data_IF_572215622088
#
_entry.id   IF_572215622088
#
_cell.length_a   1.000
_cell.length_b   1.000
_cell.length_c   1.000
_cell.angle_alpha   90.00
_cell.angle_beta   90.00
_cell.angle_gamma   90.00
#
_symmetry.space_group_name_H-M   'P 1'
#
loop_
_entity.id
_entity.type
_entity.pdbx_description
1 polymer ?
#
# COMPACT_ATOMS: atom_id res chain seq x y z
N UNK A 1 68.97 0.67 -16.39
CA UNK A 1 69.65 0.56 -15.26
C UNK A 1 70.43 1.94 -15.25
N UNK A 2 70.85 2.45 -16.01
CA UNK A 2 71.52 4.30 -16.50
C UNK A 2 70.23 5.58 -16.27
N UNK A 3 69.65 4.88 -16.70
CA UNK A 3 68.55 6.11 -16.74
C UNK A 3 67.27 6.71 -15.25
N UNK A 4 67.42 5.55 -14.54
CA UNK A 4 66.82 5.67 -13.34
C UNK A 4 67.79 6.26 -12.27
N UNK A 5 69.26 6.44 -12.52
CA UNK A 5 70.18 7.03 -11.37
C UNK A 5 70.57 8.58 -12.08
N UNK A 6 69.85 9.08 -13.12
CA UNK A 6 69.85 10.11 -13.43
C UNK A 6 68.81 11.12 -13.37
N UNK A 7 67.27 10.23 -13.26
CA UNK A 7 66.27 11.07 -12.67
C UNK A 7 66.37 11.19 -11.54
N UNK A 8 66.94 10.42 -10.02
CA UNK A 8 66.79 10.47 -8.79
C UNK A 8 68.11 11.89 -8.71
N UNK A 9 68.68 11.93 -9.41
CA UNK A 9 69.75 13.16 -9.48
C UNK A 9 69.44 14.36 -9.50
N UNK A 10 68.29 14.77 -10.73
CA UNK A 10 67.82 15.35 -10.71
C UNK A 10 66.53 16.45 -9.74
N UNK A 11 65.68 14.96 -9.20
CA UNK A 11 65.10 15.85 -8.17
C UNK A 11 65.53 15.98 -6.91
N UNK A 12 66.89 15.74 -6.61
CA UNK A 12 67.63 16.29 -5.22
C UNK A 12 68.11 18.08 -5.57
N UNK A 13 68.28 18.20 -7.11
CA UNK A 13 69.10 19.60 -7.38
C UNK A 13 67.93 20.44 -7.21
N UNK A 14 66.54 20.09 -7.49
CA UNK A 14 65.68 20.96 -7.52
C UNK A 14 64.25 21.23 -6.37
N UNK A 15 64.68 21.29 -5.59
CA UNK A 15 63.27 21.24 -4.33
C UNK A 15 62.98 22.43 -3.77
N UNK A 16 63.62 23.78 -4.48
CA UNK A 16 63.09 25.02 -4.46
C UNK A 16 61.94 25.59 -5.69
N UNK A 17 61.63 24.94 -6.29
CA UNK A 17 60.69 25.53 -7.55
C UNK A 17 59.44 25.10 -7.98
N UNK A 18 58.00 25.68 -7.21
CA UNK A 18 57.02 24.66 -7.28
C UNK A 18 56.55 24.62 -8.74
N UNK A 19 57.00 25.83 -9.55
CA UNK A 19 56.38 25.51 -11.11
C UNK A 19 57.14 24.31 -11.85
N UNK A 20 58.60 23.89 -11.71
CA UNK A 20 58.87 22.71 -12.00
C UNK A 20 57.93 20.89 -11.55
N UNK A 21 57.49 21.01 -10.37
CA UNK A 21 57.22 20.00 -10.43
C UNK A 21 55.57 19.48 -10.79
N UNK A 22 54.84 21.02 -11.36
CA UNK A 22 54.17 21.08 -12.62
C UNK A 22 54.46 20.14 -13.99
N UNK A 23 55.63 20.60 -14.20
CA UNK A 23 56.05 20.26 -15.84
C UNK A 23 56.75 19.02 -15.44
N UNK A 24 56.82 18.43 -14.44
CA UNK A 24 57.07 16.99 -14.51
C UNK A 24 56.11 16.13 -14.47
N UNK A 25 55.11 16.48 -13.82
CA UNK A 25 53.63 15.27 -13.76
C UNK A 25 53.11 15.79 -15.01
N UNK A 26 53.15 17.02 -16.14
CA UNK A 26 52.23 16.87 -17.01
C UNK A 26 53.67 15.77 -18.36
N UNK A 27 54.86 15.93 -17.78
CA UNK A 27 55.60 15.18 -19.19
C UNK A 27 55.53 13.95 -18.79
N UNK A 28 55.22 13.58 -17.20
CA UNK A 28 55.25 12.30 -17.26
C UNK A 28 53.78 11.89 -17.42
N UNK A 29 52.33 12.02 -17.75
CA UNK A 29 51.85 11.96 -18.67
C UNK A 29 51.86 11.88 -20.29
N UNK A 30 52.42 12.45 -20.54
CA UNK A 30 52.73 12.13 -22.48
C UNK A 30 53.53 10.86 -22.54
N UNK A 31 54.58 10.33 -21.42
CA UNK A 31 55.05 9.42 -21.95
C UNK A 31 54.12 8.06 -21.37
N UNK A 32 53.79 6.80 -21.62
CA UNK A 32 53.29 5.80 -21.11
C UNK A 32 54.25 4.98 -20.01
N UNK A 33 54.89 5.36 -19.17
CA UNK A 33 55.25 4.90 -18.26
C UNK A 33 54.57 4.47 -16.79
N UNK A 34 54.28 2.98 -16.85
CA UNK A 34 53.68 2.45 -16.17
C UNK A 34 54.52 2.61 -14.36
N UNK A 35 54.60 3.90 -13.64
CA UNK A 35 54.69 4.16 -12.68
C UNK A 35 54.14 3.62 -11.16
N UNK A 36 54.64 2.16 -11.31
CA UNK A 36 54.59 1.48 -10.04
C UNK A 36 55.32 1.57 -9.43
N UNK A 37 54.95 3.05 -8.29
CA UNK A 37 55.71 3.16 -7.07
C UNK A 37 54.67 4.23 -6.26
N UNK A 38 54.51 3.79 -4.65
CA UNK A 38 53.61 4.88 -4.09
C UNK A 38 54.12 6.14 -4.15
N UNK A 39 53.42 7.03 -4.41
CA UNK A 39 53.57 8.55 -4.39
C UNK A 39 53.21 8.76 -2.86
N UNK A 40 54.40 8.65 -2.49
CA UNK A 40 53.86 9.80 -0.90
C UNK A 40 53.72 11.16 -1.07
N UNK A 41 52.96 11.54 -1.31
CA UNK A 41 52.69 12.78 -1.82
C UNK A 41 52.32 14.11 -0.42
N UNK A 42 53.59 14.02 0.12
CA UNK A 42 53.28 14.99 1.95
C UNK A 42 53.04 16.13 1.74
N UNK A 43 51.69 15.96 2.28
CA UNK A 43 50.53 17.43 2.04
C UNK A 43 50.74 18.92 2.44
N UNK A 44 51.31 18.96 1.35
CA UNK A 44 51.84 20.52 1.51
C UNK A 44 51.50 21.17 0.12
N UNK A 45 50.48 21.58 0.06
CA UNK A 45 50.11 22.76 -1.14
C UNK A 45 49.54 22.36 -2.43
N UNK A 46 48.83 21.63 -3.03
CA UNK A 46 47.70 20.76 -4.27
C UNK A 46 46.49 21.09 -4.06
N UNK A 47 45.98 22.05 -3.76
CA UNK A 47 44.70 22.41 -3.48
C UNK A 47 43.49 21.97 -5.12
N UNK A 48 43.99 21.72 -5.73
CA UNK A 48 43.55 20.88 -6.58
C UNK A 48 44.16 20.19 -7.43
N UNK A 49 43.72 18.54 -7.96
CA UNK A 49 43.91 18.10 -8.99
C UNK A 49 43.15 17.59 -9.99
N UNK A 50 43.49 18.31 -11.62
CA UNK A 50 42.98 17.89 -12.44
C UNK A 50 43.98 16.58 -13.12
N UNK A 51 42.42 15.59 -13.94
CA UNK A 51 42.93 15.34 -14.68
C UNK A 51 42.88 15.19 -16.57
N UNK A 52 43.35 15.18 -17.10
CA UNK A 52 42.63 15.62 -18.39
C UNK A 52 41.74 16.84 -18.92
N UNK A 53 42.02 18.29 -18.05
CA UNK A 53 41.78 18.95 -17.98
C UNK A 53 42.59 20.13 -16.90
N UNK A 54 43.37 20.89 -17.79
CA UNK A 54 44.21 22.20 -16.95
C UNK A 54 43.65 23.51 -16.04
N UNK A 55 42.46 23.44 -16.41
CA UNK A 55 41.68 24.28 -15.02
C UNK A 55 40.20 23.38 -14.42
N UNK A 56 41.45 23.04 -13.15
CA UNK A 56 39.98 21.79 -12.33
C UNK A 56 39.13 23.47 -11.30
N UNK A 57 38.07 22.65 -11.48
CA UNK A 57 36.75 23.77 -10.54
C UNK A 57 36.80 22.70 -9.20
N UNK A 58 37.67 21.83 -8.90
CA UNK A 58 37.21 21.07 -7.70
C UNK A 58 38.96 20.41 -7.14
N UNK A 59 38.55 19.78 -6.04
CA UNK A 59 39.71 19.17 -5.73
C UNK A 59 40.28 18.19 -6.09
N UNK A 60 39.24 17.15 -6.67
CA UNK A 60 39.22 16.25 -7.64
C UNK A 60 38.77 16.45 -8.90
N UNK A 61 39.61 16.54 -10.53
CA UNK A 61 38.31 17.08 -11.40
C UNK A 61 38.73 16.06 -12.10
N UNK A 62 38.14 14.57 -12.72
CA UNK A 62 38.21 14.51 -13.68
C UNK A 62 37.58 14.33 -14.98
N UNK A 63 38.10 15.15 -16.15
CA UNK A 63 37.65 15.27 -17.24
C UNK A 63 38.20 14.54 -18.77
N UNK A 64 36.94 13.74 -19.39
CA UNK A 64 37.41 13.22 -20.83
C UNK A 64 36.69 14.42 -21.73
N UNK A 65 37.84 14.44 -22.86
CA UNK A 65 37.51 15.48 -23.98
C UNK A 65 37.78 14.28 -25.03
N UNK A 66 37.45 13.57 -24.96
CA UNK A 66 37.66 12.11 -25.75
C UNK A 66 36.55 11.67 -26.16
N UNK A 67 36.53 11.02 -27.09
CA UNK A 67 34.69 10.05 -27.82
C UNK A 67 35.45 8.96 -27.03
N UNK A 68 34.68 8.10 -26.88
CA UNK A 68 34.69 6.73 -25.90
C UNK A 68 35.54 5.83 -26.53
N UNK A 69 35.50 6.00 -27.93
CA UNK A 69 36.29 5.18 -29.20
C UNK A 69 37.94 5.03 -28.93
N UNK A 70 38.66 5.70 -27.99
CA UNK A 70 39.80 6.21 -27.96
C UNK A 70 40.40 6.14 -26.89
N UNK A 71 39.93 5.31 -25.51
CA UNK A 71 40.53 5.33 -24.42
C UNK A 71 40.56 3.57 -24.28
N UNK A 72 42.05 3.38 -24.04
CA UNK A 72 42.28 1.61 -23.85
C UNK A 72 41.73 1.34 -22.69
N UNK A 73 40.95 0.07 -22.46
CA UNK A 73 40.82 -0.82 -21.39
C UNK A 73 38.72 -0.26 -20.90
N UNK A 74 38.51 0.81 -21.54
CA UNK A 74 36.44 0.93 -21.59
C UNK A 74 35.79 -0.07 -22.00
N UNK A 75 35.41 -0.69 -21.85
CA UNK A 75 34.24 -1.26 -22.07
C UNK A 75 33.17 -0.75 -22.30
N UNK A 76 32.74 -0.64 -24.01
CA UNK A 76 31.48 -0.09 -24.32
C UNK A 76 30.51 -0.61 -24.00
N UNK A 77 29.67 -0.03 -23.46
CA UNK A 77 28.32 -0.34 -22.63
C UNK A 77 27.33 -0.34 -23.99
N UNK A 78 27.09 -1.17 -24.80
CA UNK A 78 26.11 -1.44 -25.42
C UNK A 78 26.06 -0.89 -27.22
N UNK A 79 26.57 -1.67 -28.24
CA UNK A 79 26.28 -1.05 -29.38
C UNK A 79 25.24 -1.74 -29.64
N UNK A 80 24.24 -0.65 -29.57
CA UNK A 80 22.62 -0.42 -29.90
C UNK A 80 22.96 0.80 -30.53
N UNK A 81 23.27 0.63 -32.36
CA UNK A 81 23.18 1.46 -33.10
C UNK A 81 22.87 2.84 -33.47
N UNK A 82 23.78 3.65 -34.12
CA UNK A 82 24.08 5.10 -33.86
C UNK A 82 24.83 6.06 -33.63
N UNK A 83 25.65 6.35 -34.01
CA UNK A 83 26.73 7.64 -34.16
C UNK A 83 26.50 9.01 -33.31
N UNK A 84 26.79 8.20 -32.12
CA UNK A 84 26.46 9.57 -30.53
C UNK A 84 27.51 9.63 -29.83
N UNK A 85 28.20 10.71 -30.52
CA UNK A 85 29.86 10.44 -29.41
C UNK A 85 30.11 11.24 -28.33
N UNK A 86 29.75 10.73 -26.98
CA UNK A 86 29.28 9.97 -25.87
C UNK A 86 30.61 10.31 -25.33
N UNK A 87 30.70 11.54 -24.56
CA UNK A 87 31.78 11.66 -24.21
C UNK A 87 31.26 11.05 -22.38
N UNK A 88 32.56 10.60 -22.20
CA UNK A 88 32.25 9.49 -20.66
C UNK A 88 33.42 9.53 -19.71
N UNK A 89 33.46 10.23 -18.50
CA UNK A 89 34.19 10.11 -17.63
C UNK A 89 33.61 9.03 -16.44
N UNK A 90 34.80 8.58 -16.24
CA UNK A 90 34.37 7.05 -15.00
C UNK A 90 35.83 7.10 -14.36
N UNK A 91 35.18 7.09 -13.04
CA UNK A 91 36.32 6.78 -11.80
C UNK A 91 35.51 5.17 -11.64
N UNK A 92 37.01 4.35 -11.70
CA UNK A 92 36.75 3.14 -11.27
C UNK A 92 37.29 2.68 -9.78
N UNK A 93 36.98 2.21 -9.22
CA UNK A 93 38.05 1.61 -7.97
C UNK A 93 37.73 0.02 -8.04
N UNK A 94 38.96 -0.63 -8.18
CA UNK A 94 39.48 -1.48 -7.86
C UNK A 94 40.58 -1.91 -6.56
N UNK A 95 40.35 -3.64 -6.26
CA UNK A 95 41.20 -4.14 -5.17
C UNK A 95 42.11 -5.59 -5.46
N UNK A 96 43.13 -5.44 -4.92
CA UNK A 96 43.34 -6.98 -4.99
C UNK A 96 42.54 -8.18 -5.01
N UNK A 97 41.39 -8.20 -4.28
CA UNK A 97 40.89 -8.82 -4.03
C UNK A 97 39.31 -9.61 -4.82
N UNK A 98 39.08 -7.95 -5.50
CA UNK A 98 38.30 -8.26 -6.77
C UNK A 98 38.57 -8.12 -8.22
N UNK A 99 40.01 -7.88 -8.44
CA UNK A 99 40.72 -7.98 -9.67
C UNK A 99 41.09 -6.54 -9.91
N UNK A 100 41.26 -6.36 -11.26
CA UNK A 100 42.02 -5.05 -12.10
C UNK A 100 41.37 -4.99 -13.23
N UNK A 101 40.45 -5.94 -13.53
CA UNK A 101 39.92 -5.57 -15.29
C UNK A 101 38.92 -4.44 -15.26
N UNK A 102 38.54 -4.13 -16.23
CA UNK A 102 37.57 -2.90 -16.76
C UNK A 102 35.98 -3.60 -16.70
N UNK A 103 36.08 -4.78 -16.07
CA UNK A 103 34.78 -5.38 -15.59
C UNK A 103 34.92 -6.06 -13.70
N UNK A 104 36.31 -5.35 -12.88
CA UNK A 104 36.25 -5.77 -12.18
C UNK A 104 35.50 -4.45 -10.81
N UNK A 105 35.32 -4.61 -9.77
CA UNK A 105 34.93 -3.44 -8.58
C UNK A 105 33.88 -2.94 -9.03
N UNK A 106 34.16 -1.32 -8.51
CA UNK A 106 32.58 -0.13 -8.80
C UNK A 106 33.59 0.82 -9.92
N UNK A 107 32.44 1.09 -10.25
CA UNK A 107 32.58 2.45 -10.82
C UNK A 107 31.64 3.48 -10.50
N UNK A 108 31.99 4.57 -10.88
CA UNK A 108 31.00 6.05 -11.46
C UNK A 108 31.21 6.78 -12.41
N UNK A 109 30.53 6.60 -13.38
CA UNK A 109 30.50 6.83 -14.84
C UNK A 109 29.81 8.43 -15.32
N UNK A 110 29.87 9.25 -16.04
CA UNK A 110 29.59 10.00 -16.26
C UNK A 110 29.42 10.03 -18.05
N UNK A 111 27.98 10.34 -18.18
CA UNK A 111 28.26 10.68 -19.79
C UNK A 111 27.42 12.00 -19.94
N UNK A 112 27.06 12.37 -21.00
CA UNK A 112 26.21 13.66 -21.36
C UNK A 112 24.76 14.12 -20.80
N UNK A 113 24.00 12.44 -20.44
CA UNK A 113 22.66 12.42 -20.00
C UNK A 113 22.46 11.82 -18.90
N UNK A 114 23.40 10.96 -18.42
CA UNK A 114 23.73 10.58 -16.94
C UNK A 114 25.08 10.09 -16.00
N UNK A 115 24.76 9.87 -14.76
CA UNK A 115 25.84 9.42 -13.74
C UNK A 115 24.65 7.91 -13.61
N UNK A 116 25.93 7.19 -13.73
CA UNK A 116 25.99 5.65 -13.72
C UNK A 116 26.74 5.42 -12.17
N UNK A 117 26.11 4.59 -11.24
CA UNK A 117 26.92 3.71 -10.44
C UNK A 117 27.17 2.37 -10.75
N UNK A 118 27.91 1.65 -10.66
CA UNK A 118 28.02 0.06 -11.10
C UNK A 118 29.05 -0.51 -10.63
N UNK A 119 28.55 -1.82 -9.38
CA UNK A 119 28.87 -2.54 -9.54
C UNK A 119 28.86 -3.99 -10.45
N UNK A 120 30.45 -4.10 -10.37
CA UNK A 120 30.74 -5.44 -11.12
C UNK A 120 30.66 -6.66 -10.97
N UNK A 121 30.99 -6.80 -9.41
CA UNK A 121 30.88 -7.98 -8.88
C UNK A 121 29.54 -8.64 -8.32
N UNK A 122 29.53 -9.75 -8.28
CA UNK A 122 28.13 -10.41 -7.27
C UNK A 122 27.74 -9.92 -5.97
N UNK A 123 27.91 -8.50 -5.41
CA UNK A 123 27.49 -7.67 -4.66
C UNK A 123 26.47 -6.44 -4.56
N UNK A 124 26.51 -5.82 -3.25
CA UNK A 124 25.57 -4.59 -2.97
C UNK A 124 26.18 -3.79 -2.87
N UNK A 125 25.57 -2.53 -3.38
CA UNK A 125 25.90 -1.16 -3.35
C UNK A 125 25.01 -0.76 -1.95
N UNK A 126 25.71 -0.57 -0.66
CA UNK A 126 25.32 0.22 0.49
C UNK A 126 25.67 1.92 0.39
N UNK A 127 24.98 2.76 0.46
CA UNK A 127 24.89 3.83 0.70
C UNK A 127 24.31 4.44 2.61
N UNK A 128 25.30 4.40 3.53
CA UNK A 128 25.11 3.84 4.29
C UNK A 128 24.98 5.10 5.51
N UNK A 129 24.66 5.35 6.27
CA UNK A 129 24.16 6.82 7.30
C UNK A 129 25.75 6.48 8.46
N UNK A 130 25.99 7.20 9.24
CA UNK A 130 26.89 6.86 10.53
C UNK A 130 26.69 5.44 11.37
N UNK A 131 25.09 5.17 11.41
CA UNK A 131 24.52 4.49 12.67
C UNK A 131 24.16 3.09 11.59
N UNK A 132 25.24 2.87 10.43
CA UNK A 132 24.98 1.68 9.58
C UNK A 132 23.27 1.33 8.81
N UNK A 133 22.70 2.54 8.91
CA UNK A 133 21.39 2.66 8.04
C UNK A 133 21.33 3.43 6.93
N UNK A 134 20.64 3.38 5.97
CA UNK A 134 20.36 4.08 4.53
C UNK A 134 19.91 3.04 3.62
N UNK A 135 20.97 3.31 2.44
CA UNK A 135 20.00 2.58 1.22
C UNK A 135 21.26 1.33 0.85
N UNK A 136 20.35 0.16 0.24
CA UNK A 136 20.75 -1.27 -0.14
C UNK A 136 20.45 -1.32 -1.80
N UNK A 137 21.34 -1.23 -2.61
CA UNK A 137 20.81 -1.91 -3.81
C UNK A 137 21.77 -3.31 -3.55
N UNK A 138 20.61 -4.70 -3.88
CA UNK A 138 21.03 -5.99 -3.63
C UNK A 138 21.36 -6.60 -4.94
N UNK A 139 21.90 -7.38 -4.95
CA UNK A 139 22.20 -8.24 -6.04
C UNK A 139 21.42 -8.64 -7.52
N UNK A 140 19.95 -8.67 -6.71
CA UNK A 140 18.65 -8.82 -7.44
C UNK A 140 17.99 -7.95 -8.03
N UNK A 141 18.64 -6.52 -7.99
CA UNK A 141 17.97 -5.33 -8.45
C UNK A 141 16.85 -4.97 -6.68
N UNK A 142 16.96 -5.52 -5.88
CA UNK A 142 15.92 -5.12 -4.53
C UNK A 142 16.68 -3.79 -4.28
N UNK A 143 15.52 -2.72 -3.78
CA UNK A 143 15.93 -2.08 -2.77
C UNK A 143 15.58 -1.98 -1.46
N UNK A 144 16.46 -1.55 -0.60
CA UNK A 144 16.28 -1.66 0.84
C UNK A 144 16.46 0.04 1.42
N UNK A 145 14.88 0.32 2.15
CA UNK A 145 15.60 1.83 3.01
C UNK A 145 15.58 1.38 4.34
N UNK A 146 16.42 1.19 5.13
CA UNK A 146 16.75 0.79 6.53
C UNK A 146 16.91 -0.74 6.78
N UNK A 147 17.28 -1.65 5.88
CA UNK A 147 17.59 -2.92 6.00
C UNK A 147 18.43 -3.07 4.53
N UNK A 148 19.92 -4.25 5.30
CA UNK A 148 20.86 -4.52 3.89
C UNK A 148 20.59 -5.97 3.14
N UNK A 149 19.04 -6.28 3.80
CA UNK A 149 18.18 -7.50 3.18
C UNK A 149 17.11 -7.15 2.87
N UNK A 150 16.90 -6.94 1.67
CA UNK A 150 15.49 -6.80 0.66
C UNK A 150 14.59 -8.01 0.63
N UNK A 151 13.38 -8.03 1.03
CA UNK A 151 12.71 -9.60 0.33
C UNK A 151 12.12 -9.23 -0.33
N UNK A 152 11.83 -8.27 -1.09
CA UNK A 152 10.75 -7.65 -2.19
C UNK A 152 11.77 -6.70 -2.87
N UNK A 153 11.35 -5.88 -3.77
CA UNK A 153 11.61 -5.28 -4.58
C UNK A 153 12.16 -3.78 -4.43
N UNK A 154 11.10 -3.21 -3.34
CA UNK A 154 11.34 -1.91 -2.22
C UNK A 154 11.10 -3.10 -0.87
N UNK A 155 12.04 -2.60 -0.29
CA UNK A 155 11.43 -2.93 1.58
C UNK A 155 12.19 -1.45 2.45
N UNK A 156 11.21 -1.14 3.12
CA UNK A 156 11.51 -0.20 4.07
C UNK A 156 11.44 -0.81 5.26
N UNK A 157 12.34 -0.79 6.05
CA UNK A 157 12.37 -1.22 7.29
C UNK A 157 12.11 -0.19 8.35
N UNK A 158 10.90 0.40 8.87
CA UNK A 158 10.44 1.44 9.23
C UNK A 158 8.95 2.40 8.44
N UNK A 159 8.68 3.73 8.63
CA UNK A 159 8.01 4.23 8.35
C UNK A 159 8.32 5.24 6.84
N UNK A 160 7.06 4.53 6.04
CA UNK A 160 7.15 5.35 4.69
C UNK A 160 6.25 6.72 4.89
N UNK A 161 6.76 7.75 4.30
CA UNK A 161 5.63 8.86 3.74
C UNK A 161 5.63 9.41 2.17
N UNK A 162 4.04 9.13 1.76
CA UNK A 162 4.29 9.38 0.49
C UNK A 162 3.51 11.25 0.24
N UNK A 163 3.76 11.88 -0.12
CA UNK A 163 3.50 13.09 -0.59
C UNK A 163 2.68 13.20 -1.69
N UNK A 164 1.64 12.30 -2.18
CA UNK A 164 0.95 11.99 -3.67
C UNK A 164 0.17 11.16 -3.48
N UNK A 165 -0.24 10.34 -4.40
CA UNK A 165 -0.71 9.22 -4.76
C UNK A 165 0.11 8.05 -4.79
N UNK A 166 -0.37 6.83 -3.79
CA UNK A 166 0.59 5.46 -3.96
C UNK A 166 -0.67 4.81 -4.78
N UNK A 167 -0.19 4.10 -6.28
CA UNK A 167 -0.71 3.47 -7.54
C UNK A 167 -0.18 2.13 -6.95
N UNK A 168 -1.01 1.02 -7.28
CA UNK A 168 -0.83 0.24 -7.31
C UNK A 168 -1.44 -0.65 -8.74
N UNK A 169 -0.51 -1.65 -9.33
CA UNK A 169 -1.90 -2.11 -10.41
C UNK A 169 -2.68 -3.27 -10.05
N UNK A 170 -2.15 -3.65 -9.13
CA UNK A 170 -3.25 -4.93 -8.74
C UNK A 170 -3.73 -5.04 -7.52
N UNK A 171 -2.99 -4.76 -6.30
CA UNK A 171 -3.59 -4.92 -4.91
C UNK A 171 -2.78 -4.16 -4.11
N UNK A 172 -3.06 -3.19 -3.06
CA UNK A 172 -2.67 -2.65 -1.80
C UNK A 172 -2.61 -4.17 -0.57
N UNK A 173 -1.53 -4.47 -0.10
CA UNK A 173 -2.00 -5.29 1.26
C UNK A 173 -0.96 -4.98 2.41
N UNK A 174 -2.08 -4.44 3.23
CA UNK A 174 -1.69 -3.86 4.87
C UNK A 174 -1.82 -4.99 6.16
N UNK A 175 -0.75 -4.82 6.84
CA UNK A 175 -1.14 -5.76 8.03
C UNK A 175 0.03 -7.15 7.88
N UNK A 176 0.37 -7.70 8.94
CA UNK A 176 0.96 -8.73 8.80
C UNK A 176 0.25 -10.25 9.32
N UNK A 177 0.64 -11.17 8.28
CA UNK A 177 0.25 -12.72 8.87
C UNK A 177 -1.46 -12.63 8.32
N UNK A 178 -2.25 -12.43 9.10
CA UNK A 178 -3.64 -12.78 9.22
C UNK A 178 -4.56 -12.04 9.52
N UNK A 179 -3.95 -11.00 9.62
CA UNK A 179 -4.79 -9.76 10.10
C UNK A 179 -4.44 -8.34 8.94
N UNK A 180 -4.71 -9.02 7.73
CA UNK A 180 -4.20 -8.42 6.54
C UNK A 180 -5.85 -7.35 5.95
N UNK A 181 -5.51 -6.07 5.58
CA UNK A 181 -6.68 -5.55 4.86
C UNK A 181 -5.89 -5.76 3.45
N UNK A 182 -7.26 -6.43 2.35
CA UNK A 182 -6.71 -6.25 0.93
C UNK A 182 -7.19 -5.00 0.34
N UNK A 183 -7.23 -4.11 -0.82
CA UNK A 183 -7.04 -3.95 -1.73
C UNK A 183 -6.68 -3.79 -3.04
N UNK A 184 -7.82 -4.48 -3.79
CA UNK A 184 -7.29 -4.64 -5.12
C UNK A 184 -8.66 -4.63 -6.45
N UNK A 185 -8.13 -5.54 -6.99
CA UNK A 185 -8.64 -5.03 -8.90
C UNK A 185 -9.96 -6.38 -8.37
N UNK A 186 -11.51 -6.34 -8.57
CA UNK A 186 -12.04 -6.71 -9.21
C UNK A 186 -12.67 -7.40 -10.24
N UNK A 187 -11.39 -6.80 -11.35
CA UNK A 187 -12.18 -7.10 -12.59
C UNK A 187 -11.66 -7.80 -13.23
N UNK A 188 -10.63 -8.92 -12.99
CA UNK A 188 -10.67 -10.65 -13.45
C UNK A 188 -11.52 -11.27 -12.70
N UNK A 189 -11.97 -11.90 -14.06
CA UNK A 189 -12.74 -13.59 -13.90
C UNK A 189 -13.58 -13.43 -12.87
N UNK A 190 -15.20 -12.73 -12.70
CA UNK A 190 -16.39 -13.15 -12.42
C UNK A 190 -16.35 -12.29 -10.77
N UNK A 191 -15.99 -11.49 -10.65
CA UNK A 191 -16.36 -10.86 -9.11
C UNK A 191 -17.09 -9.89 -9.41
N UNK A 192 -16.50 -8.68 -10.56
CA UNK A 192 -17.29 -8.07 -10.98
C UNK A 192 -16.59 -6.94 -12.03
N UNK A 193 -17.00 -6.80 -13.31
CA UNK A 193 -16.28 -6.45 -14.19
C UNK A 193 -16.07 -4.75 -14.14
N UNK A 194 -14.78 -4.17 -14.09
CA UNK A 194 -14.31 -2.70 -14.01
C UNK A 194 -14.23 -2.08 -12.51
N UNK A 195 -14.39 -2.64 -11.43
CA UNK A 195 -14.48 -2.14 -9.74
C UNK A 195 -13.37 -2.40 -8.97
N UNK A 196 -13.12 -2.28 -8.33
CA UNK A 196 -11.95 -2.38 -7.25
C UNK A 196 -13.23 -3.34 -5.60
N UNK A 197 -12.30 -4.44 -4.95
CA UNK A 197 -12.77 -4.70 -3.80
C UNK A 197 -11.65 -4.57 -2.46
N UNK A 198 -12.59 -4.19 -1.24
CA UNK A 198 -12.31 -4.17 -0.32
C UNK A 198 -12.25 -5.63 0.65
N UNK A 199 -10.68 -6.52 0.83
CA UNK A 199 -10.69 -8.02 1.65
C UNK A 199 -10.64 -7.80 2.80
N UNK A 200 -10.82 -7.99 3.98
CA UNK A 200 -10.93 -8.53 5.65
C UNK A 200 -10.19 -9.29 5.52
N UNK A 201 -9.20 -10.04 5.85
CA UNK A 201 -8.66 -11.52 5.94
C UNK A 201 -8.89 -12.32 4.16
N UNK A 202 -9.00 -11.33 3.41
CA UNK A 202 -9.52 -11.98 2.41
C UNK A 202 -9.38 -11.68 0.89
N UNK A 203 -8.02 -12.12 0.63
CA UNK A 203 -7.08 -12.07 -0.54
C UNK A 203 -7.35 -13.01 -2.09
N UNK A 204 -7.73 -11.83 -2.84
CA UNK A 204 -8.24 -12.48 -4.05
C UNK A 204 -6.92 -12.34 -5.30
N UNK A 205 -6.77 -13.36 -6.16
CA UNK A 205 -5.75 -14.09 -6.71
C UNK A 205 -6.78 -14.68 -8.03
N UNK A 206 -6.88 -13.90 -9.55
CA UNK A 206 -7.13 -14.29 -10.71
C UNK A 206 -7.98 -15.24 -10.28
N UNK A 207 -9.46 -14.52 -9.83
CA UNK A 207 -10.52 -15.60 -8.92
C UNK A 207 -11.06 -16.41 -8.01
N UNK A 208 -9.48 -16.67 -7.58
CA UNK A 208 -9.65 -17.51 -6.27
C UNK A 208 -9.05 -16.94 -5.29
N UNK A 209 -9.76 -17.02 -4.23
CA UNK A 209 -9.57 -16.50 -2.74
C UNK A 209 -8.52 -17.22 -1.63
N UNK A 210 -8.42 -16.42 -0.59
CA UNK A 210 -7.54 -17.36 0.09
C UNK A 210 -7.59 -16.24 1.34
N UNK A 211 -8.49 -17.20 2.42
CA UNK A 211 -8.80 -16.47 3.64
C UNK A 211 -7.20 -17.21 4.82
N UNK A 212 -6.74 -16.53 5.45
CA UNK A 212 -5.14 -16.97 6.04
C UNK A 212 -5.90 -17.57 7.56
N UNK A 213 -5.34 -18.67 8.00
CA UNK A 213 -5.52 -18.87 9.56
C UNK A 213 -4.55 -18.11 10.33
N UNK A 214 -5.54 -17.89 11.59
CA UNK A 214 -4.77 -17.29 13.29
C UNK A 214 -4.48 -18.69 13.84
N UNK A 215 -4.63 -19.54 13.07
CA UNK A 215 -3.92 -21.25 14.01
C UNK A 215 -5.43 -21.09 14.52
N UNK A 216 -6.17 -20.92 14.58
CA UNK A 216 -7.37 -20.94 15.02
C UNK A 216 -9.16 -20.60 14.23
N UNK A 217 -9.00 -19.94 13.50
CA UNK A 217 -9.87 -19.70 12.97
C UNK A 217 -9.41 -18.54 11.49
N UNK A 218 -10.28 -19.13 10.23
CA UNK A 218 -9.89 -18.65 8.71
C UNK A 218 -10.48 -17.85 8.23
N UNK A 219 -11.82 -17.52 8.69
CA UNK A 219 -12.80 -16.65 8.22
C UNK A 219 -12.74 -15.07 7.75
N UNK A 220 -13.23 -14.46 6.97
CA UNK A 220 -13.14 -13.30 6.26
C UNK A 220 -14.33 -12.50 5.59
N UNK A 221 -14.17 -11.59 5.37
CA UNK A 221 -15.32 -10.34 4.36
C UNK A 221 -14.74 -9.76 3.33
N UNK A 222 -15.59 -8.97 2.65
CA UNK A 222 -14.95 -8.62 1.33
C UNK A 222 -16.50 -7.95 0.81
N UNK A 223 -15.55 -6.29 0.91
CA UNK A 223 -17.17 -5.17 0.26
C UNK A 223 -16.51 -5.03 -1.02
N UNK A 224 -17.62 -4.83 -2.04
CA UNK A 224 -17.23 -4.40 -3.59
C UNK A 224 -18.10 -3.76 -4.27
N UNK A 225 -18.01 -2.78 -5.07
CA UNK A 225 -19.36 -2.11 -5.61
C UNK A 225 -19.45 -2.88 -7.15
N UNK A 226 -20.68 -2.90 -7.35
CA UNK A 226 -20.83 -3.23 -9.10
C UNK A 226 -20.81 -2.23 -10.03
N UNK A 227 -20.48 -2.32 -11.51
CA UNK A 227 -20.69 -1.14 -12.27
C UNK A 227 -22.05 -0.59 -12.17
N UNK A 228 -22.80 -1.50 -11.74
CA UNK A 228 -24.47 -0.87 -11.97
C UNK A 228 -24.75 0.19 -10.82
N UNK A 229 -23.42 0.50 -9.83
CA UNK A 229 -23.47 1.21 -8.44
C UNK A 229 -23.88 0.73 -7.33
N UNK A 230 -24.48 -0.91 -7.20
CA UNK A 230 -24.57 -1.74 -6.08
C UNK A 230 -23.60 -1.80 -4.96
N UNK A 231 -23.56 -1.56 -4.22
CA UNK A 231 -22.27 -1.77 -2.68
C UNK A 231 -22.43 -2.81 -1.78
N UNK A 232 -22.16 -4.14 -2.08
CA UNK A 232 -22.14 -5.72 -1.41
C UNK A 232 -21.41 -5.89 -0.79
N UNK A 233 -21.75 -6.16 0.62
CA UNK A 233 -21.41 -7.06 2.30
C UNK A 233 -21.31 -8.48 1.67
N UNK A 234 -19.85 -9.43 1.42
CA UNK A 234 -20.00 -10.36 1.55
C UNK A 234 -19.30 -11.35 2.82
N UNK A 235 -19.60 -11.84 3.68
CA UNK A 235 -18.52 -13.23 4.55
C UNK A 235 -18.75 -13.95 4.31
N UNK A 236 -17.11 -14.64 4.85
CA UNK A 236 -16.48 -15.84 4.35
C UNK A 236 -16.68 -16.17 5.93
N UNK A 237 -17.80 -17.68 6.20
CA UNK A 237 -17.48 -17.87 7.20
C UNK A 237 -16.16 -18.56 7.55
N UNK A 238 -15.69 -18.95 8.97
CA UNK A 238 -14.27 -19.90 9.19
C UNK A 238 -14.82 -21.16 8.86
N UNK A 239 -13.75 -21.97 8.31
CA UNK A 239 -14.27 -23.29 8.42
C UNK A 239 -12.89 -24.23 9.09
N UNK A 240 -12.52 -23.41 9.98
CA UNK A 240 -11.42 -24.44 10.91
C UNK A 240 -9.89 -23.54 11.01
N UNK A 241 -8.84 -24.11 11.25
CA UNK A 241 -7.64 -23.59 11.55
C UNK A 241 -6.23 -23.92 10.68
N UNK A 242 -6.77 -24.11 9.28
CA UNK A 242 -6.38 -24.47 8.09
C UNK A 242 -6.20 -22.94 7.27
N UNK A 243 -5.62 -22.93 6.13
CA UNK A 243 -6.08 -21.44 5.68
C UNK A 243 -6.73 -22.42 4.48
N UNK A 244 -8.53 -20.85 4.24
CA UNK A 244 -9.12 -21.50 3.42
C UNK A 244 -8.56 -21.44 1.37
N UNK A 245 -8.42 -21.99 1.00
CA UNK A 245 -7.97 -22.29 -0.54
C UNK A 245 -9.09 -22.65 -1.24
N UNK A 246 -8.83 -22.52 -2.07
CA UNK A 246 -10.04 -22.30 -3.52
C UNK A 246 -11.22 -21.60 -3.01
N UNK A 247 -11.95 -20.82 -2.71
CA UNK A 247 -12.85 -20.15 -2.70
C UNK A 247 -12.88 -19.34 -4.22
N UNK A 248 -13.97 -19.21 -4.20
CA UNK A 248 -14.22 -18.94 -6.51
C UNK A 248 -14.48 -17.53 -5.96
N UNK A 249 -15.06 -16.59 -6.79
CA UNK A 249 -16.38 -15.33 -6.71
C UNK A 249 -17.16 -15.62 -6.66
N UNK A 250 -17.84 -17.18 -7.23
CA UNK A 250 -18.90 -17.62 -7.14
C UNK A 250 -19.36 -17.68 -5.66
N UNK A 251 -18.67 -18.47 -4.54
CA UNK A 251 -18.49 -18.76 -3.51
C UNK A 251 -18.72 -17.27 -2.92
N UNK A 252 -18.26 -15.92 -3.03
CA UNK A 252 -17.94 -14.83 -2.66
C UNK A 252 -19.21 -14.19 -2.31
N UNK A 253 -19.82 -14.26 -3.87
CA UNK A 253 -21.32 -13.99 -4.58
C UNK A 253 -22.61 -14.61 -3.71
N UNK A 254 -22.03 -15.96 -3.21
CA UNK A 254 -23.46 -16.48 -2.57
C UNK A 254 -23.55 -16.29 -1.33
N UNK A 255 -22.32 -15.70 -0.55
CA UNK A 255 -22.03 -15.28 0.77
C UNK A 255 -22.27 -13.75 0.93
N UNK A 256 -22.83 -13.18 -0.25
CA UNK A 256 -23.34 -11.60 0.00
C UNK A 256 -24.67 -11.73 1.38
N UNK A 257 -24.49 -10.80 2.10
CA UNK A 257 -25.53 -11.08 3.11
C UNK A 257 -26.10 -9.25 3.28
N UNK A 258 -25.72 -8.22 2.92
CA UNK A 258 -26.14 -7.14 2.57
C UNK A 258 -25.81 -6.44 1.65
N UNK A 259 -26.78 -5.75 0.65
CA UNK A 259 -26.24 -5.05 -0.36
C UNK A 259 -27.32 -4.06 -0.37
N UNK A 260 -26.44 -2.47 -0.35
CA UNK A 260 -27.09 -1.21 -0.78
C UNK A 260 -26.98 -1.18 -2.34
N UNK A 261 -28.48 -1.18 -2.78
CA UNK A 261 -28.91 -1.11 -4.44
C UNK A 261 -28.70 0.08 -4.78
N UNK A 262 -28.34 0.52 -6.05
CA UNK A 262 -28.42 1.69 -6.79
C UNK A 262 -29.29 2.90 -6.66
N UNK A 263 -30.41 2.09 -6.42
CA UNK A 263 -31.77 2.81 -6.40
C UNK A 263 -32.05 3.03 -4.67
N UNK A 264 -31.44 3.31 -3.97
CA UNK A 264 -31.65 3.21 -2.72
C UNK A 264 -31.75 2.38 -1.51
N UNK A 265 -32.26 1.07 -1.97
CA UNK A 265 -32.77 -0.12 -1.56
C UNK A 265 -31.53 -1.08 -0.56
N UNK A 266 -32.11 -1.30 0.82
CA UNK A 266 -31.02 -1.85 1.30
C UNK A 266 -31.44 -3.34 1.33
N UNK A 267 -31.24 -4.29 0.95
CA UNK A 267 -31.63 -5.66 0.98
C UNK A 267 -30.27 -6.88 1.93
N UNK A 268 -31.48 -6.79 2.73
CA UNK A 268 -30.76 -8.05 3.88
C UNK A 268 -31.17 -8.95 3.88
N UNK A 269 -30.45 -10.26 4.41
CA UNK A 269 -31.17 -12.07 4.36
C UNK A 269 -32.05 -11.88 5.77
N UNK A 270 -31.63 -11.02 6.77
CA UNK A 270 -31.97 -10.88 8.18
C UNK A 270 -31.49 -9.02 8.63
N UNK A 271 -32.51 -8.72 9.53
CA UNK A 271 -32.43 -7.86 10.48
C UNK A 271 -33.33 -8.00 11.61
N UNK A 272 -32.36 -8.17 12.69
CA UNK A 272 -32.15 -8.19 13.98
C UNK A 272 -32.42 -6.78 14.56
N UNK A 273 -33.79 -6.46 14.98
CA UNK A 273 -33.82 -4.79 15.39
C UNK A 273 -33.62 -5.10 17.48
N UNK A 274 -32.46 -4.96 18.20
CA UNK A 274 -32.91 -4.88 19.34
C UNK A 274 -33.44 -3.73 20.34
N UNK A 275 -34.87 -4.11 20.94
CA UNK A 275 -34.99 -3.08 21.51
C UNK A 275 -35.63 -3.38 23.41
N UNK A 276 -35.75 -1.79 23.91
CA UNK A 276 -35.81 -2.53 24.80
C UNK A 276 -37.26 -2.40 25.19
N UNK A 277 -38.03 -2.55 26.60
CA UNK A 277 -39.58 -1.94 27.08
C UNK A 277 -40.23 -3.15 25.75
N UNK A 278 -40.43 -4.06 25.85
CA UNK A 278 -41.37 -4.67 24.70
C UNK A 278 -42.76 -4.84 25.43
N UNK A 279 -43.85 -4.72 24.39
CA UNK A 279 -45.55 -4.09 25.17
C UNK A 279 -46.27 -4.97 25.89
N UNK A 280 -45.61 -6.18 26.23
CA UNK A 280 -46.40 -6.85 27.82
C UNK A 280 -47.50 -6.58 28.50
N UNK A 281 -46.70 -5.05 28.59
CA UNK A 281 -47.27 -4.29 29.46
C UNK A 281 -49.17 -3.96 29.42
N UNK A 282 -49.15 -4.26 28.47
CA UNK A 282 -50.75 -4.41 28.23
C UNK A 282 -51.40 -5.03 28.93
N UNK A 283 -50.79 -6.43 28.98
CA UNK A 283 -51.78 -7.27 30.02
C UNK A 283 -51.58 -6.96 31.06
N UNK A 284 -50.60 -5.99 31.80
CA UNK A 284 -50.86 -5.37 33.50
C UNK A 284 -51.97 -5.00 33.76
N UNK A 285 -52.72 -5.49 35.20
CA UNK A 285 -53.72 -5.08 35.87
C UNK A 285 -53.94 -3.76 35.86
N UNK A 286 -52.59 -2.70 36.17
CA UNK A 286 -52.45 -1.69 36.03
C UNK A 286 -52.54 -0.66 34.79
N UNK A 287 -52.54 -1.29 33.54
CA UNK A 287 -52.36 -0.35 32.04
C UNK A 287 -53.82 0.16 32.33
N UNK A 288 -53.91 1.04 31.40
CA UNK A 288 -54.71 2.08 31.35
C UNK A 288 -55.46 2.00 29.79
N UNK A 289 -56.14 0.74 29.46
CA UNK A 289 -56.82 0.83 28.37
C UNK A 289 -57.88 1.93 27.90
N UNK A 290 -57.83 2.47 27.04
CA UNK A 290 -58.80 3.51 26.52
C UNK A 290 -60.26 2.88 26.21
N UNK A 291 -61.01 3.00 27.17
CA UNK A 291 -62.38 3.23 26.62
C UNK A 291 -62.25 3.26 24.81
N UNK A 292 -63.42 2.26 24.18
CA UNK A 292 -63.67 2.34 22.78
C UNK A 292 -63.98 3.81 22.18
N UNK A 293 -64.79 4.19 23.35
CA UNK A 293 -65.29 5.80 23.22
C UNK A 293 -64.27 6.85 22.75
N UNK A 294 -63.69 6.62 23.78
CA UNK A 294 -62.33 7.38 24.12
C UNK A 294 -61.35 7.57 22.60
N UNK A 295 -61.16 6.48 22.56
CA UNK A 295 -59.86 5.80 20.96
C UNK A 295 -60.86 6.42 19.89
N UNK A 296 -62.46 6.11 19.73
CA UNK A 296 -63.14 7.07 19.06
C UNK A 296 -63.03 8.50 19.05
N UNK A 297 -63.20 9.12 19.79
CA UNK A 297 -63.28 10.95 20.27
C UNK A 297 -61.44 10.87 19.37
N UNK A 298 -60.48 10.68 19.94
CA UNK A 298 -59.64 11.00 19.79
C UNK A 298 -58.67 10.75 18.20
N UNK A 299 -59.30 9.63 17.50
CA UNK A 299 -59.94 9.51 15.83
C UNK A 299 -60.02 10.67 15.24
N UNK A 300 -61.16 10.74 15.77
CA UNK A 300 -61.97 12.26 15.31
C UNK A 300 -61.50 13.43 15.08
N UNK A 301 -60.51 14.06 16.30
CA UNK A 301 -60.16 15.03 16.49
C UNK A 301 -58.52 14.86 15.61
N UNK A 302 -57.74 13.77 15.98
CA UNK A 302 -56.65 13.49 15.73
C UNK A 302 -56.23 12.93 14.23
N UNK A 303 -57.27 11.94 13.58
CA UNK A 303 -57.01 11.33 12.17
C UNK A 303 -55.96 10.21 12.60
N UNK A 304 -55.58 9.43 13.90
CA UNK A 304 -55.08 8.34 13.59
C UNK A 304 -55.05 7.99 14.81
N UNK A 305 -54.79 6.31 15.27
CA UNK A 305 -54.63 6.23 16.64
C UNK A 305 -53.76 6.85 17.56
N UNK A 306 -54.13 6.66 18.74
CA UNK A 306 -53.49 7.13 20.32
C UNK A 306 -52.22 6.33 20.39
N UNK A 307 -50.92 7.26 20.41
CA UNK A 307 -49.75 6.93 20.61
C UNK A 307 -48.94 6.43 19.19
N UNK A 308 -49.85 6.54 17.86
CA UNK A 308 -49.27 6.13 16.52
C UNK A 308 -48.66 7.52 16.24
N UNK A 309 -47.53 7.77 15.53
CA UNK A 309 -47.17 9.07 14.64
C UNK A 309 -48.12 9.54 13.57
N UNK A 310 -48.01 10.43 13.23
CA UNK A 310 -48.94 11.07 12.56
C UNK A 310 -48.19 10.71 10.87
N UNK A 311 -48.94 10.84 9.69
CA UNK A 311 -48.09 10.80 8.65
C UNK A 311 -47.35 11.49 8.06
N UNK A 312 -47.45 12.99 8.34
CA UNK A 312 -46.40 14.11 8.25
C UNK A 312 -45.44 13.91 9.00
N UNK A 313 -45.12 13.49 10.11
CA UNK A 313 -44.19 13.23 11.01
C UNK A 313 -43.27 11.95 10.46
N UNK A 314 -43.68 10.94 9.82
CA UNK A 314 -43.19 10.10 9.09
C UNK A 314 -42.87 10.25 7.67
N UNK A 315 -43.39 11.23 7.03
CA UNK A 315 -43.31 11.75 6.03
C UNK A 315 -41.93 13.02 5.87
N UNK A 316 -41.55 13.36 6.75
CA UNK A 316 -40.83 14.73 7.26
C UNK A 316 -39.38 13.81 7.57
N UNK A 317 -39.49 13.31 8.63
CA UNK A 317 -38.11 12.28 9.81
C UNK A 317 -38.25 10.63 9.71
N UNK A 318 -38.98 10.41 8.72
CA UNK A 318 -38.68 8.91 8.48
C UNK A 318 -39.28 7.59 8.98
N UNK A 319 -39.09 6.44 9.22
CA UNK A 319 -39.94 5.65 10.40
C UNK A 319 -38.92 4.80 11.02
N UNK A 320 -38.50 4.66 12.49
CA UNK A 320 -38.16 4.06 13.07
C UNK A 320 -38.72 2.36 12.94
N UNK A 321 -38.29 1.48 12.56
CA UNK A 321 -39.12 -0.03 12.12
C UNK A 321 -39.28 -0.58 13.54
N UNK A 322 -37.89 -0.40 14.23
CA UNK A 322 -38.16 -1.07 15.34
C UNK A 322 -39.03 -0.74 16.23
N UNK A 323 -39.27 0.63 16.78
CA UNK A 323 -40.39 1.35 17.38
C UNK A 323 -41.22 1.09 16.80
N UNK A 324 -41.75 1.25 15.48
CA UNK A 324 -43.38 1.08 14.64
C UNK A 324 -43.67 -0.24 14.94
N UNK A 325 -42.89 -1.30 14.78
CA UNK A 325 -42.98 -2.99 15.53
C UNK A 325 -43.78 -3.24 16.63
N UNK A 326 -42.97 -2.71 17.74
CA UNK A 326 -43.70 -2.20 19.04
C UNK A 326 -44.59 -1.73 18.96
N UNK A 327 -44.61 -0.42 18.70
CA UNK A 327 -46.43 0.44 18.83
C UNK A 327 -47.52 -0.48 17.77
N UNK A 328 -46.89 -1.25 16.67
CA UNK A 328 -47.76 -2.10 16.40
C UNK A 328 -48.37 -3.37 16.95
N UNK A 329 -47.63 -4.22 17.52
CA UNK A 329 -47.98 -5.21 18.65
C UNK A 329 -48.38 -4.63 20.23
N UNK A 330 -48.00 -3.36 20.35
CA UNK A 330 -49.19 -2.87 21.72
C UNK A 330 -50.37 -2.36 21.28
N UNK A 331 -50.78 -2.18 19.35
CA UNK A 331 -51.99 -2.27 19.39
C UNK A 331 -52.49 -3.20 18.78
N UNK A 332 -52.37 -3.93 18.76
CA UNK A 332 -52.65 -5.50 18.77
C UNK A 332 -53.32 -6.12 20.16
N UNK A 333 -52.45 -6.23 20.82
CA UNK A 333 -52.67 -6.25 22.31
C UNK A 333 -53.41 -5.28 23.10
N UNK A 334 -54.39 -4.67 22.62
CA UNK A 334 -55.24 -3.44 23.24
C UNK A 334 -56.59 -3.83 22.34
N UNK A 335 -56.09 -4.34 20.84
CA UNK A 335 -57.23 -5.01 20.08
C UNK A 335 -57.70 -6.17 20.44
N UNK A 336 -57.11 -7.01 21.18
CA UNK A 336 -57.38 -8.37 21.47
C UNK A 336 -58.07 -8.09 23.04
N UNK A 337 -57.42 -7.16 24.17
CA UNK A 337 -58.65 -7.03 25.16
C UNK A 337 -59.45 -6.34 24.74
N UNK A 338 -60.35 -5.76 23.95
CA UNK A 338 -61.28 -5.25 23.02
C UNK A 338 -61.86 -6.44 22.70
N UNK A 339 -61.53 -7.22 21.72
CA UNK A 339 -62.53 -8.28 21.56
C UNK A 339 -62.61 -9.43 22.53
N UNK A 340 -61.93 -9.74 23.51
CA UNK A 340 -62.31 -10.34 24.70
C UNK A 340 -63.44 -9.97 25.56
N UNK A 341 -63.41 -8.50 26.02
CA UNK A 341 -64.39 -7.93 26.70
C UNK A 341 -65.71 -7.84 25.44
N UNK A 342 -65.63 -7.57 24.19
CA UNK A 342 -67.11 -7.63 22.95
C UNK A 342 -67.52 -9.02 23.66
N UNK A 343 -66.18 -10.54 23.37
CA UNK A 343 -67.18 -11.15 23.49
C UNK A 343 -67.82 -12.11 24.49
N UNK A 344 -67.34 -11.39 25.84
CA UNK A 344 -68.04 -11.35 27.53
C UNK A 344 -69.33 -10.73 27.22
N UNK A 345 -69.57 -9.63 26.51
CA UNK A 345 -70.74 -8.87 26.58
C UNK A 345 -71.70 -9.95 25.39
N UNK A 346 -71.51 -9.68 24.86
CA UNK A 346 -72.15 -10.89 23.44
C UNK A 346 -72.70 -12.09 24.65
N UNK A 347 -71.67 -13.25 25.38
CA UNK A 347 -72.01 -14.36 25.95
C UNK A 347 -73.11 -13.55 27.28
N UNK A 348 -72.99 -12.32 27.63
CA UNK A 348 -73.90 -11.99 28.58
C UNK A 348 -75.26 -11.83 28.30
N UNK A 349 -75.45 -11.17 26.77
CA UNK A 349 -76.26 -10.48 26.32
C UNK A 349 -76.86 -11.84 25.66
N UNK A 350 -76.57 -12.98 25.01
CA UNK A 350 -76.79 -14.15 24.60
C UNK A 350 -77.60 -14.67 25.92
N UNK A 351 -77.13 -14.94 27.56
CA UNK A 351 -77.81 -15.56 28.51
C UNK A 351 -78.86 -14.99 28.80
N UNK A 352 -79.18 -13.09 28.47
CA UNK A 352 -80.00 -12.73 29.36
C UNK A 352 -81.51 -13.27 28.24
N UNK A 353 -81.33 -13.58 26.77
CA UNK A 353 -81.96 -13.97 25.92
C UNK A 353 -82.77 -15.23 26.02
N UNK A 354 -82.17 -16.36 26.82
CA UNK A 354 -82.42 -17.21 27.05
C UNK A 354 -83.04 -17.69 28.41
N UNK A 355 -82.90 -16.88 29.14
CA UNK A 355 -84.01 -16.42 30.01
C UNK A 355 -85.63 -15.87 30.24
#
# INVERSE_FOLDING_TARGET
MVCNQFIIRWINIFDKYTIMKKFLISVCAFCSISVVGTLNLSAQTLTTLGIGIASPQGTLHVHSATPEEDLPGVIPLDRGGLLDHNYKTVLHITNTNVGTTATDGFSITQTNNEVTLRQFENDKIHILGFNGQGLTLSTNGSLGVGTTSPSCRLHVNGNGYFNGTLSATSKVSMGADNQTLFVGKAHEANLEYGTAYLGFNAERNNGSWICRTNTWLNGGAVIWATMEGDLLFANIPSTGSSNQTGLTDASIKSNVNLKLSHDGRLLAKEVKVTLTEWPDYVFDPQYKLLSISETKQFIEENGHLPEMPTAESIESEGMNVGEMNKLLVQKVEELTLYIIELQKQIDELKNKETK
#
